data_IF_515731476585
#
_entry.id   IF_515731476585
#
_cell.length_a   1.000
_cell.length_b   1.000
_cell.length_c   1.000
_cell.angle_alpha   90.00
_cell.angle_beta   90.00
_cell.angle_gamma   90.00
#
_symmetry.space_group_name_H-M   'P 1'
#
loop_
_entity.id
_entity.type
_entity.pdbx_description
1 polymer ?
#
# COMPACT_ATOMS: atom_id res chain seq x y z
N UNK A 1 4.54 9.75 -13.11
CA UNK A 1 4.91 8.89 -11.76
C UNK A 1 5.87 8.61 -11.36
N UNK A 2 6.26 8.01 -10.15
CA UNK A 2 7.70 8.40 -9.64
C UNK A 2 8.10 6.91 -9.47
N UNK A 3 9.38 7.13 -9.23
CA UNK A 3 10.39 5.95 -9.15
C UNK A 3 9.80 4.73 -8.46
N UNK A 4 9.22 4.93 -7.25
CA UNK A 4 8.14 3.92 -6.63
C UNK A 4 7.31 3.04 -7.56
N UNK A 5 6.66 3.99 -7.62
CA UNK A 5 5.04 3.91 -8.51
C UNK A 5 5.20 3.17 -10.00
N UNK A 6 6.65 3.20 -10.30
CA UNK A 6 6.81 2.70 -11.69
C UNK A 6 7.67 1.34 -11.12
N UNK A 7 8.31 0.75 -10.07
CA UNK A 7 8.89 -0.09 -9.55
C UNK A 7 7.64 -1.30 -9.34
N UNK A 8 6.53 -0.48 -8.30
CA UNK A 8 5.18 -1.40 -8.33
C UNK A 8 4.62 -1.83 -9.55
N UNK A 9 4.51 -0.79 -10.26
CA UNK A 9 3.71 -0.84 -11.51
C UNK A 9 4.69 -2.86 -12.57
N UNK A 10 5.87 -2.06 -12.52
CA UNK A 10 6.32 -3.47 -12.73
C UNK A 10 6.40 -4.77 -12.59
N UNK A 11 6.68 -4.92 -11.17
CA UNK A 11 6.41 -6.06 -10.00
C UNK A 11 5.39 -6.96 -10.48
N UNK A 12 4.01 -5.98 -10.53
CA UNK A 12 2.98 -6.06 -10.75
C UNK A 12 2.47 -6.67 -12.06
N UNK A 13 2.95 -6.05 -13.19
CA UNK A 13 3.03 -6.26 -14.33
C UNK A 13 3.77 -8.32 -14.47
N UNK A 14 5.19 -8.02 -14.16
CA UNK A 14 5.43 -9.49 -13.92
C UNK A 14 4.45 -10.38 -13.26
N UNK A 15 3.95 -10.47 -12.27
CA UNK A 15 3.13 -11.23 -11.53
C UNK A 15 1.78 -11.08 -11.99
N UNK A 16 1.61 -10.65 -13.35
CA UNK A 16 0.33 -10.55 -14.22
C UNK A 16 -0.65 -10.15 -13.35
N UNK A 17 -0.52 -9.13 -12.43
CA UNK A 17 -1.37 -8.12 -11.16
C UNK A 17 -2.02 -6.74 -11.70
N UNK A 18 -2.91 -7.12 -12.92
CA UNK A 18 -3.34 -5.92 -13.98
C UNK A 18 -4.58 -5.84 -13.01
N UNK A 19 -5.61 -5.87 -12.15
CA UNK A 19 -6.69 -5.72 -11.52
C UNK A 19 -6.44 -5.65 -10.45
N UNK A 20 -7.67 -4.73 -9.53
CA UNK A 20 -7.98 -5.36 -7.79
C UNK A 20 -8.39 -6.68 -7.71
N UNK A 21 -8.99 -7.05 -8.42
CA UNK A 21 -8.86 -8.79 -8.56
C UNK A 21 -8.53 -9.57 -8.28
N UNK A 22 -7.38 -9.10 -8.49
CA UNK A 22 -5.54 -10.24 -9.05
C UNK A 22 -4.58 -10.30 -7.68
N UNK A 23 -5.68 -9.09 -6.75
CA UNK A 23 -4.67 -8.66 -5.44
C UNK A 23 -5.41 -9.66 -4.08
N UNK A 24 -4.19 -10.80 -4.08
CA UNK A 24 -4.90 -11.87 -3.62
C UNK A 24 -3.15 -11.98 -2.56
N UNK A 25 -3.06 -12.28 -0.83
CA UNK A 25 -2.05 -12.36 -0.07
C UNK A 25 -1.30 -13.81 -0.63
N UNK A 26 -2.02 -14.69 -0.46
CA UNK A 26 -1.54 -16.05 -0.71
C UNK A 26 -1.00 -16.11 -2.02
N UNK A 27 -1.40 -16.15 -3.37
CA UNK A 27 -1.28 -16.06 -4.53
C UNK A 27 0.36 -14.93 -4.80
N UNK A 28 0.26 -13.52 -3.98
CA UNK A 28 1.61 -12.52 -4.60
C UNK A 28 2.49 -13.51 -3.94
N UNK A 29 2.52 -14.18 -2.56
CA UNK A 29 3.40 -14.60 -1.57
C UNK A 29 3.77 -15.80 -2.51
N UNK A 30 2.86 -16.59 -2.92
CA UNK A 30 3.21 -18.08 -3.46
C UNK A 30 4.33 -17.71 -4.65
N UNK A 31 3.80 -16.96 -5.63
CA UNK A 31 4.96 -15.98 -6.81
C UNK A 31 5.95 -15.61 -6.73
N UNK A 32 5.49 -14.67 -5.61
CA UNK A 32 7.16 -14.37 -5.07
C UNK A 32 8.69 -15.45 -4.37
N UNK A 33 7.72 -16.67 -4.11
CA UNK A 33 8.35 -17.45 -3.04
C UNK A 33 8.54 -17.12 -1.57
N UNK A 34 7.65 -16.39 -1.23
CA UNK A 34 7.67 -15.78 0.36
C UNK A 34 6.64 -17.13 1.04
N UNK A 35 7.22 -17.53 2.45
CA UNK A 35 6.90 -18.54 2.96
C UNK A 35 5.43 -17.52 3.72
N UNK A 36 4.23 -17.76 3.96
CA UNK A 36 3.55 -16.88 4.61
C UNK A 36 2.53 -17.95 5.00
N UNK A 37 2.80 -17.27 6.92
CA UNK A 37 2.72 -17.98 8.35
C UNK A 37 1.11 -16.68 8.83
N UNK A 38 0.18 -17.54 9.47
CA UNK A 38 -0.62 -16.70 10.07
C UNK A 38 -1.14 -16.81 11.58
N UNK A 39 -0.65 -16.01 12.76
CA UNK A 39 -0.33 -15.72 13.81
C UNK A 39 -1.01 -14.81 15.22
N UNK A 40 -0.74 -15.13 16.46
CA UNK A 40 -1.46 -13.88 17.14
C UNK A 40 -0.71 -12.82 17.85
N UNK A 41 0.45 -12.82 17.10
CA UNK A 41 1.13 -11.51 17.26
C UNK A 41 1.41 -10.42 16.43
N UNK A 42 2.31 -9.48 16.80
CA UNK A 42 2.37 -8.42 14.92
C UNK A 42 3.04 -8.85 14.05
N UNK A 43 2.56 -8.49 12.81
CA UNK A 43 2.87 -8.88 11.53
C UNK A 43 4.85 -9.03 11.71
N UNK A 44 5.30 -9.41 11.22
CA UNK A 44 6.84 -9.15 10.59
C UNK A 44 7.05 -10.01 9.29
N UNK A 45 8.15 -9.58 9.05
CA UNK A 45 8.76 -10.16 7.87
C UNK A 45 10.37 -10.76 8.43
N UNK A 46 10.93 -11.55 8.07
CA UNK A 46 12.13 -12.24 8.08
C UNK A 46 12.62 -13.24 7.01
N UNK A 47 13.78 -13.50 6.73
CA UNK A 47 14.87 -14.70 6.24
C UNK A 47 15.06 -15.36 6.98
N UNK A 48 14.36 -16.46 7.15
CA UNK A 48 14.93 -17.71 7.77
C UNK A 48 15.14 -18.83 6.51
N UNK A 49 17.03 -19.55 7.01
CA UNK A 49 17.43 -20.51 5.92
C UNK A 49 17.09 -20.01 4.26
N UNK A 50 18.08 -18.60 4.12
CA UNK A 50 17.48 -18.27 3.01
C UNK A 50 16.83 -17.88 2.25
N UNK A 51 15.20 -18.36 2.70
CA UNK A 51 14.01 -17.72 2.47
C UNK A 51 13.16 -17.28 2.91
N UNK A 52 12.61 -16.11 2.59
CA UNK A 52 11.79 -14.75 2.79
C UNK A 52 10.74 -15.79 3.65
N UNK A 53 10.05 -14.92 4.56
CA UNK A 53 9.37 -15.32 5.39
C UNK A 53 8.66 -14.39 5.56
N UNK A 54 6.81 -14.28 5.98
CA UNK A 54 6.13 -13.42 6.41
C UNK A 54 5.05 -13.90 7.32
N UNK A 55 4.78 -13.01 8.71
CA UNK A 55 4.22 -13.42 9.16
C UNK A 55 2.80 -12.27 9.77
N UNK A 56 1.90 -12.66 9.50
CA UNK A 56 0.95 -11.83 9.43
C UNK A 56 -0.03 -12.25 10.69
N UNK A 57 0.00 -11.27 11.23
CA UNK A 57 -1.10 -11.09 12.58
C UNK A 57 -2.57 -11.31 11.79
N UNK A 58 -3.35 -12.46 12.73
CA UNK A 58 -5.01 -12.71 12.28
C UNK A 58 -5.51 -11.61 13.36
N UNK A 59 -5.63 -10.39 12.19
CA UNK A 59 -6.97 -9.38 12.53
C UNK A 59 -8.06 -9.79 12.43
N UNK A 60 -8.94 -9.30 13.84
CA UNK A 60 -10.32 -9.43 13.75
C UNK A 60 -11.24 -8.42 13.06
N UNK A 61 -10.46 -7.20 13.09
CA UNK A 61 -10.53 -5.95 12.18
C UNK A 61 -10.16 -6.50 10.79
N UNK A 62 -11.25 -6.34 10.05
CA UNK A 62 -11.90 -6.51 8.95
C UNK A 62 -10.65 -5.69 7.98
N UNK A 63 -10.02 -6.27 7.29
CA UNK A 63 -9.08 -5.00 5.78
C UNK A 63 -7.86 -4.51 6.37
N UNK A 64 -7.38 -4.89 7.19
CA UNK A 64 -5.80 -4.51 7.61
C UNK A 64 -5.09 -5.57 7.62
N UNK A 65 -5.24 -6.96 6.87
CA UNK A 65 -3.84 -7.88 6.77
C UNK A 65 -3.47 -7.69 5.34
N UNK A 66 -3.72 -7.32 4.40
CA UNK A 66 -3.69 -6.45 2.95
C UNK A 66 -2.52 -5.13 3.65
N UNK A 67 -2.89 -4.16 4.30
CA UNK A 67 -1.88 -3.47 4.32
C UNK A 67 -0.69 -3.83 5.13
N UNK A 68 -0.83 -5.01 6.11
CA UNK A 68 0.05 -5.20 6.88
C UNK A 68 1.23 -6.21 5.97
N UNK A 69 0.50 -6.97 4.87
CA UNK A 69 1.35 -7.76 3.93
C UNK A 69 1.76 -6.94 3.06
N UNK A 70 1.33 -5.69 2.70
CA UNK A 70 2.17 -4.81 2.01
C UNK A 70 3.24 -4.10 2.28
N UNK A 71 2.80 -4.17 3.64
CA UNK A 71 4.17 -3.54 4.55
C UNK A 71 5.55 -4.00 4.87
N UNK A 72 5.19 -5.74 5.72
CA UNK A 72 6.16 -6.77 5.43
C UNK A 72 6.83 -7.14 4.38
N UNK A 73 5.42 -7.01 3.01
CA UNK A 73 6.34 -6.89 1.83
C UNK A 73 7.32 -6.27 1.75
N UNK A 74 7.36 -5.17 1.71
CA UNK A 74 8.60 -4.19 1.83
C UNK A 74 9.75 -4.24 2.12
N UNK A 75 9.92 -5.05 3.47
CA UNK A 75 10.96 -5.27 4.37
C UNK A 75 11.23 -6.77 3.13
N UNK A 76 10.95 -7.24 2.78
CA UNK A 76 11.35 -8.62 1.87
C UNK A 76 12.40 -7.29 0.83
N UNK A 77 11.37 -6.91 0.06
CA UNK A 77 12.23 -6.39 -1.48
C UNK A 77 12.86 -5.39 -0.98
N UNK A 78 13.00 -4.29 -0.11
CA UNK A 78 13.66 -3.19 -0.12
C UNK A 78 14.84 -2.88 0.67
N UNK A 79 14.73 -4.29 1.66
CA UNK A 79 16.30 -3.71 2.86
C UNK A 79 16.36 -5.38 2.54
N UNK A 80 17.43 -4.91 3.09
CA UNK A 80 18.50 -6.12 3.48
C UNK A 80 19.15 -5.69 4.98
N UNK A 81 19.34 -7.45 5.63
CA UNK A 81 19.64 -7.37 6.93
C UNK A 81 18.93 -7.30 7.98
N UNK A 82 19.04 -7.41 8.90
CA UNK A 82 18.63 -7.81 10.14
C UNK A 82 18.06 -6.48 11.41
N UNK A 83 17.12 -5.71 11.40
CA UNK A 83 16.49 -4.80 11.50
C UNK A 83 16.91 -4.60 13.04
N UNK A 84 17.12 -5.27 13.80
CA UNK A 84 17.43 -5.46 15.53
C UNK A 84 18.47 -5.27 15.82
N UNK A 85 19.61 -5.12 14.42
CA UNK A 85 21.00 -5.00 15.24
C UNK A 85 21.45 -3.42 14.49
N UNK A 86 20.42 -2.70 13.57
CA UNK A 86 20.67 -1.50 13.10
C UNK A 86 20.45 -0.53 14.37
N UNK A 87 21.09 0.76 13.87
CA UNK A 87 20.38 2.35 14.58
C UNK A 87 19.53 2.45 14.61
N UNK A 88 18.52 3.16 15.49
CA UNK A 88 17.37 3.51 15.36
C UNK A 88 16.76 4.70 14.41
N UNK A 89 18.01 5.59 14.07
CA UNK A 89 17.23 6.17 13.04
C UNK A 89 17.13 5.24 11.70
N UNK A 90 18.02 4.48 11.38
CA UNK A 90 18.06 3.71 10.42
C UNK A 90 16.65 3.01 10.26
N UNK A 91 16.61 2.46 11.46
CA UNK A 91 15.32 1.75 11.49
C UNK A 91 14.03 2.66 10.87
N UNK A 92 13.79 3.84 11.68
CA UNK A 92 13.09 4.19 11.10
C UNK A 92 12.61 4.89 9.78
N UNK A 93 13.95 4.97 9.73
CA UNK A 93 14.24 5.63 7.82
C UNK A 93 13.47 4.41 6.64
N UNK A 94 13.46 2.82 7.75
CA UNK A 94 13.00 1.76 6.63
C UNK A 94 12.12 1.19 6.97
N UNK A 95 11.36 1.61 8.08
CA UNK A 95 9.67 1.87 8.34
C UNK A 95 9.22 3.20 7.29
N UNK A 96 9.79 4.08 7.50
CA UNK A 96 9.03 5.18 6.76
C UNK A 96 8.95 4.88 5.24
N UNK A 97 10.23 3.84 4.37
CA UNK A 97 10.41 3.18 3.26
C UNK A 97 9.19 2.64 2.92
N UNK A 98 9.07 1.55 4.15
CA UNK A 98 7.93 0.34 4.07
C UNK A 98 6.29 0.86 4.18
N UNK A 99 6.55 1.79 4.67
CA UNK A 99 4.89 2.44 4.63
C UNK A 99 4.83 2.92 3.54
N UNK A 100 5.54 3.90 3.14
CA UNK A 100 5.61 4.52 1.74
C UNK A 100 5.43 3.23 0.62
N UNK A 101 5.61 2.24 0.45
CA UNK A 101 5.49 1.38 -0.41
C UNK A 101 4.18 -0.20 0.01
N UNK A 102 3.95 0.44 0.89
CA UNK A 102 2.73 -0.07 1.28
C UNK A 102 1.72 0.70 0.99
N UNK A 103 1.76 1.94 1.31
CA UNK A 103 0.42 2.96 0.67
C UNK A 103 0.36 2.69 -0.80
N UNK A 104 1.48 2.65 -2.04
CA UNK A 104 1.34 2.57 -3.22
C UNK A 104 1.07 0.71 -3.61
N UNK A 105 1.95 0.33 -3.11
CA UNK A 105 1.81 -1.84 -2.91
C UNK A 105 0.24 -2.01 -3.06
N UNK A 106 -0.58 -1.45 -1.76
CA UNK A 106 -1.91 -1.79 -1.13
C UNK A 106 -3.06 -1.38 -2.38
N UNK A 107 -2.70 0.01 -2.57
CA UNK A 107 -3.60 0.67 -4.12
C UNK A 107 -2.94 1.43 -5.05
N UNK A 108 -2.53 0.83 -6.07
CA UNK A 108 -1.48 0.80 -7.21
C UNK A 108 -1.49 2.00 -7.72
N UNK A 109 -1.22 3.26 -8.12
CA UNK A 109 -1.23 4.76 -9.38
C UNK A 109 -2.11 3.90 -10.74
N UNK A 110 -1.61 2.86 -10.69
CA UNK A 110 -2.26 2.82 -12.26
C UNK A 110 -2.89 1.69 -12.52
N UNK A 111 -3.94 1.68 -11.21
CA UNK A 111 -5.09 1.04 -11.17
C UNK A 111 -5.95 2.17 -10.65
N UNK A 112 -5.58 2.75 -10.11
CA UNK A 112 -6.38 4.28 -9.61
C UNK A 112 -6.76 5.15 -10.66
N UNK A 113 -6.02 5.20 -11.70
CA UNK A 113 -6.43 5.83 -12.89
C UNK A 113 -7.20 5.32 -14.04
N UNK A 114 -7.06 4.10 -13.74
CA UNK A 114 -7.93 2.89 -14.77
C UNK A 114 -9.70 3.13 -13.64
N UNK A 115 -9.65 3.79 -12.39
CA UNK A 115 -11.13 3.96 -11.68
C UNK A 115 -11.68 4.64 -12.26
N UNK A 116 -13.41 4.67 -12.39
CA UNK A 116 -14.15 6.14 -12.42
C UNK A 116 -14.45 6.60 -10.59
N UNK A 117 -13.09 7.22 -10.25
CA UNK A 117 -13.41 7.65 -9.21
C UNK A 117 -14.74 9.15 -8.82
N UNK A 118 -15.82 9.21 -8.02
CA UNK A 118 -16.33 10.11 -7.58
C UNK A 118 -15.37 11.42 -7.78
N UNK A 119 -16.25 12.44 -7.91
CA UNK A 119 -16.01 13.61 -6.82
C UNK A 119 -16.34 13.80 -5.83
N UNK A 120 -17.13 13.09 -5.33
CA UNK A 120 -17.19 13.10 -3.98
C UNK A 120 -16.02 12.36 -3.18
N UNK A 121 -15.21 13.29 -2.22
CA UNK A 121 -14.45 12.26 -1.81
C UNK A 121 -14.98 11.30 -0.47
N UNK A 122 -15.66 11.15 0.13
CA UNK A 122 -16.60 10.00 0.66
C UNK A 122 -16.43 9.44 -0.11
N UNK A 123 -17.58 9.55 -1.46
CA UNK A 123 -17.63 7.92 -2.12
C UNK A 123 -16.50 7.39 -2.44
N UNK A 124 -15.38 8.33 -2.96
CA UNK A 124 -14.09 7.98 -3.73
C UNK A 124 -13.64 6.86 -2.72
N UNK A 125 -13.38 7.30 -1.58
CA UNK A 125 -12.95 6.63 0.00
C UNK A 125 -13.20 5.43 0.27
N UNK A 126 -15.21 5.44 0.07
CA UNK A 126 -15.57 4.43 0.00
C UNK A 126 -15.72 3.76 -0.95
N UNK A 127 -15.21 4.02 -2.24
CA UNK A 127 -15.00 3.11 -3.48
C UNK A 127 -13.70 2.21 -3.64
N UNK A 128 -12.65 3.22 -2.38
CA UNK A 128 -11.39 2.95 -2.72
C UNK A 128 -11.19 1.24 -1.41
N UNK A 129 -11.91 1.53 -0.14
CA UNK A 129 -11.90 0.69 0.66
C UNK A 129 -12.39 -0.50 -0.12
N UNK A 130 -13.97 -0.68 -0.82
CA UNK A 130 -13.99 -1.54 -0.60
C UNK A 130 -13.21 -2.43 -2.07
N UNK A 131 -12.95 -1.81 -3.28
CA UNK A 131 -12.63 -2.27 -4.49
C UNK A 131 -10.79 -3.77 -3.62
N UNK A 132 -10.23 -2.69 -2.71
CA UNK A 132 -9.01 -2.84 -2.19
C UNK A 132 -8.87 -3.55 -1.47
N UNK A 133 -9.86 -3.64 -0.49
CA UNK A 133 -10.05 -4.54 1.04
C UNK A 133 -9.10 -3.65 1.99
N UNK A 134 -9.08 -2.44 1.84
CA UNK A 134 -8.21 -1.64 3.22
C UNK A 134 -9.24 -0.99 3.89
N UNK A 135 -8.86 -0.42 5.44
CA UNK A 135 -8.89 0.43 6.25
C UNK A 135 -9.91 1.78 5.58
N UNK A 136 -10.30 2.81 5.98
CA UNK A 136 -11.15 3.42 6.26
C UNK A 136 -9.65 4.66 6.36
N UNK A 137 -8.85 4.61 7.00
CA UNK A 137 -7.86 5.54 7.01
C UNK A 137 -6.35 5.50 6.30
N UNK A 138 -6.50 4.18 6.13
CA UNK A 138 -5.24 3.89 4.54
C UNK A 138 -6.00 4.48 3.87
N UNK A 139 -7.32 4.14 2.84
CA UNK A 139 -8.12 4.93 2.31
C UNK A 139 -8.07 6.23 1.97
N UNK A 140 -8.06 6.61 2.60
CA UNK A 140 -8.37 8.65 2.94
C UNK A 140 -6.62 8.43 2.69
N UNK A 141 -5.63 8.33 3.31
CA UNK A 141 -4.40 8.63 3.34
C UNK A 141 -3.72 8.34 2.03
N UNK A 142 -3.91 7.17 1.31
CA UNK A 142 -3.94 7.16 -0.31
C UNK A 142 -4.56 7.72 -1.22
N UNK A 143 -5.77 8.02 -1.01
CA UNK A 143 -6.48 9.58 -1.79
C UNK A 143 -5.87 10.60 -2.00
N UNK A 144 -5.59 11.04 -0.57
CA UNK A 144 -4.84 12.54 -0.44
C UNK A 144 -3.17 12.81 -1.18
N UNK A 145 -2.83 11.47 -0.83
CA UNK A 145 -1.70 11.30 -1.31
C UNK A 145 -1.44 11.25 -2.99
N UNK A 146 -2.65 10.74 -3.41
CA UNK A 146 -2.86 10.37 -4.98
C UNK A 146 -2.59 12.12 -5.73
N UNK A 147 -3.94 12.50 -4.97
CA UNK A 147 -4.53 14.03 -5.09
C UNK A 147 -3.56 14.94 -4.95
N UNK A 148 -2.46 15.05 -4.11
CA UNK A 148 -1.85 16.09 -4.15
C UNK A 148 -0.59 15.96 -4.96
N UNK A 149 -0.15 14.71 -5.48
CA UNK A 149 0.79 14.37 -6.25
C UNK A 149 0.03 14.58 -8.22
N UNK A 150 -1.00 14.57 -8.28
CA UNK A 150 -1.78 14.73 -9.50
C UNK A 150 -1.93 15.91 -9.86
N UNK A 151 -2.52 16.77 -8.61
CA UNK A 151 -2.42 18.16 -8.80
C UNK A 151 -1.23 19.33 -8.80
N UNK A 152 -0.38 18.64 -8.28
CA UNK A 152 1.54 19.37 -8.02
C UNK A 152 2.43 18.91 -9.64
N UNK A 153 1.45 17.69 -9.99
CA UNK A 153 1.88 17.55 -11.55
C UNK A 153 1.21 17.74 -12.83
N UNK A 154 0.83 18.88 -12.96
CA UNK A 154 0.21 19.65 -13.84
C UNK A 154 -0.69 18.78 -15.30
N UNK A 155 -1.22 18.16 -14.59
CA UNK A 155 -1.95 17.07 -15.52
C UNK A 155 -3.26 17.61 -15.38
N UNK A 156 -3.53 18.61 -16.61
CA UNK A 156 -5.22 19.01 -16.80
C UNK A 156 -6.31 17.93 -16.86
N UNK A 157 -6.51 17.39 -16.54
CA UNK A 157 -7.76 16.33 -16.25
C UNK A 157 -8.75 17.23 -15.30
N UNK A 158 -9.36 17.60 -16.18
CA UNK A 158 -11.06 18.59 -15.58
C UNK A 158 -11.87 18.28 -14.64
N UNK A 159 -11.34 16.48 -14.25
CA UNK A 159 -12.63 15.91 -13.59
C UNK A 159 -12.72 15.99 -12.14
N UNK A 160 -11.60 16.97 -11.28
CA UNK A 160 -11.84 17.27 -9.98
C UNK A 160 -11.01 18.93 -9.71
N UNK A 161 -11.36 19.51 -10.55
CA UNK A 161 -10.95 20.66 -9.70
C UNK A 161 -11.95 21.71 -9.68
N UNK A 162 -13.24 21.30 -9.43
CA UNK A 162 -14.39 21.85 -8.30
C UNK A 162 -14.84 22.10 -7.06
N UNK A 163 -13.84 21.94 -6.19
CA UNK A 163 -14.76 21.35 -4.57
C UNK A 163 -12.89 21.84 -4.05
N UNK A 164 -13.38 22.81 -2.89
CA UNK A 164 -12.49 23.17 -2.12
C UNK A 164 -12.14 22.04 -1.07
N UNK A 165 -11.10 22.14 -1.23
CA UNK A 165 -10.46 20.70 -0.13
C UNK A 165 -10.76 21.28 1.14
N UNK A 166 -11.18 20.34 2.36
CA UNK A 166 -11.35 21.10 3.71
C UNK A 166 -9.74 21.40 4.02
N UNK A 167 -9.84 22.40 4.55
CA UNK A 167 -8.68 22.64 5.20
C UNK A 167 -8.10 21.69 6.07
N UNK A 168 -6.71 21.85 6.53
CA UNK A 168 -6.00 20.74 7.58
C UNK A 168 -6.87 20.68 8.82
N UNK A 169 -7.78 21.50 9.15
CA UNK A 169 -7.93 21.14 10.34
C UNK A 169 -9.16 20.22 10.62
N UNK A 170 -9.85 19.51 9.91
CA UNK A 170 -11.00 18.81 9.63
C UNK A 170 -11.10 17.13 9.92
N UNK A 171 -9.45 17.05 9.57
CA UNK A 171 -9.20 15.44 10.00
C UNK A 171 -8.97 14.59 10.99
N UNK A 172 -9.47 14.51 11.56
CA UNK A 172 -9.52 13.14 12.43
C UNK A 172 -10.60 12.14 11.70
N UNK A 173 -9.46 11.46 11.11
CA UNK A 173 -9.75 9.97 10.27
C UNK A 173 -8.69 9.15 11.55
#
# INVERSE_FOLDING_TARGET
MNYLEDNIKHLYSTLKLEKPEHLNIEDIAHKLHIRLFWWDDSSLALIHNERPCIFLQRSMLLNTEWEDFCHELAHILLHAGNQMKLPKPFVQYQEYKANNFALHAAIPTFMLLNMNLSNDYYQAVALLQKTFKVSLSFACKRLNHFLDNYVHNGSQNTYITDKRLPTTTDYWC
#
